data_IF_467671857028
#
_entry.id   IF_467671857028
#
_cell.length_a   1.000
_cell.length_b   1.000
_cell.length_c   1.000
_cell.angle_alpha   90.00
_cell.angle_beta   90.00
_cell.angle_gamma   90.00
#
_symmetry.space_group_name_H-M   'P 1'
#
loop_
_entity.id
_entity.type
_entity.pdbx_description
1 polymer ?
#
# COMPACT_ATOMS: atom_id res chain seq x y z
N UNK A 1 53.79 -17.55 6.91
CA UNK A 1 54.49 -16.31 6.49
C UNK A 1 54.29 -16.10 4.74
N UNK A 2 54.68 -17.99 4.77
CA UNK A 2 54.91 -18.02 2.90
C UNK A 2 53.63 -18.34 2.38
N UNK A 3 52.55 -18.61 3.03
CA UNK A 3 51.41 -18.52 2.48
C UNK A 3 50.65 -16.82 2.38
N UNK A 4 51.17 -15.47 2.86
CA UNK A 4 50.69 -14.20 2.59
C UNK A 4 51.74 -13.66 1.62
N UNK A 5 53.39 -14.38 1.44
CA UNK A 5 53.76 -14.17 0.52
C UNK A 5 53.17 -14.46 -0.99
N UNK A 6 52.52 -16.08 -1.27
CA UNK A 6 51.66 -16.57 -1.96
C UNK A 6 50.75 -16.14 -2.47
N UNK A 7 50.12 -15.82 -1.82
CA UNK A 7 48.47 -14.68 -2.46
C UNK A 7 49.33 -13.48 -2.85
N UNK A 8 49.84 -13.35 -3.14
CA UNK A 8 50.55 -11.69 -3.03
C UNK A 8 51.93 -12.08 -4.49
N UNK A 9 52.37 -12.64 -4.45
CA UNK A 9 53.10 -13.31 -5.77
C UNK A 9 51.54 -13.42 -7.19
N UNK A 10 50.43 -13.87 -6.29
CA UNK A 10 49.71 -14.02 -7.59
C UNK A 10 48.99 -12.49 -7.87
N UNK A 11 49.03 -11.55 -6.75
CA UNK A 11 48.79 -10.27 -7.24
C UNK A 11 49.60 -9.53 -8.20
N UNK A 12 50.36 -9.60 -8.09
CA UNK A 12 51.71 -8.57 -8.47
C UNK A 12 51.92 -9.53 -10.11
N UNK A 13 51.60 -10.76 -9.96
CA UNK A 13 52.07 -11.24 -11.72
C UNK A 13 50.53 -11.23 -12.46
N UNK A 14 49.69 -10.28 -12.23
CA UNK A 14 48.44 -10.10 -12.75
C UNK A 14 48.86 -8.71 -13.44
N UNK A 15 49.31 -8.36 -12.84
CA UNK A 15 50.42 -6.37 -12.96
C UNK A 15 51.08 -6.33 -14.03
N UNK A 16 52.14 -7.57 -13.82
CA UNK A 16 53.10 -7.62 -14.76
C UNK A 16 52.44 -8.08 -16.20
N UNK A 17 52.04 -8.70 -16.30
CA UNK A 17 51.61 -9.28 -17.66
C UNK A 17 52.02 -8.14 -18.86
N UNK A 18 51.63 -7.62 -18.61
CA UNK A 18 51.58 -6.32 -19.56
C UNK A 18 53.21 -5.47 -19.80
N UNK A 19 54.20 -5.82 -18.82
CA UNK A 19 55.24 -4.97 -18.92
C UNK A 19 56.13 -5.96 -19.66
N UNK A 20 57.22 -5.05 -20.38
CA UNK A 20 58.15 -5.51 -21.22
C UNK A 20 59.50 -5.60 -20.28
N UNK A 21 59.57 -5.40 -19.58
CA UNK A 21 60.96 -6.02 -18.55
C UNK A 21 61.07 -6.80 -17.54
N UNK A 22 60.49 -7.94 -18.17
CA UNK A 22 59.79 -9.25 -17.06
C UNK A 22 60.73 -10.11 -18.27
N UNK A 23 61.52 -11.12 -16.82
CA UNK A 23 62.56 -12.24 -17.44
C UNK A 23 62.11 -13.01 -18.09
N UNK A 24 60.68 -13.26 -18.44
CA UNK A 24 60.49 -14.15 -18.87
C UNK A 24 59.56 -14.65 -20.38
N UNK A 25 60.18 -15.90 -21.30
CA UNK A 25 59.69 -15.51 -22.52
C UNK A 25 58.21 -15.94 -22.54
N UNK A 26 57.53 -14.53 -23.31
CA UNK A 26 55.56 -14.50 -23.14
C UNK A 26 55.33 -15.50 -23.87
N UNK A 27 54.45 -16.08 -23.53
CA UNK A 27 53.69 -17.23 -24.03
C UNK A 27 52.21 -16.57 -25.09
N UNK A 28 52.09 -16.79 -26.33
CA UNK A 28 51.32 -16.13 -27.48
C UNK A 28 49.69 -16.00 -26.76
N UNK A 29 49.40 -15.23 -27.17
CA UNK A 29 47.94 -14.79 -26.44
C UNK A 29 46.69 -15.92 -26.63
N UNK A 30 46.28 -16.72 -26.24
CA UNK A 30 45.00 -17.31 -26.50
C UNK A 30 43.97 -17.06 -26.76
N UNK A 31 43.39 -17.61 -27.62
CA UNK A 31 41.90 -17.35 -28.22
C UNK A 31 40.92 -17.80 -27.72
N UNK A 32 40.42 -16.87 -27.61
CA UNK A 32 38.55 -17.14 -27.44
C UNK A 32 38.35 -18.43 -26.85
N UNK A 33 38.16 -19.46 -27.48
CA UNK A 33 38.09 -20.63 -28.12
C UNK A 33 38.88 -21.16 -26.58
N UNK A 34 40.29 -21.04 -26.89
CA UNK A 34 41.13 -21.95 -25.88
C UNK A 34 40.42 -21.56 -23.89
N UNK A 35 40.36 -20.12 -24.16
CA UNK A 35 39.86 -19.96 -22.72
C UNK A 35 38.91 -20.40 -22.29
N UNK A 36 37.80 -20.47 -23.46
CA UNK A 36 36.49 -21.13 -23.07
C UNK A 36 36.15 -22.63 -22.58
N UNK A 37 37.72 -23.75 -23.39
CA UNK A 37 37.70 -24.78 -23.17
C UNK A 37 38.50 -24.78 -21.66
N UNK A 38 39.72 -24.33 -21.33
CA UNK A 38 40.39 -24.32 -19.93
C UNK A 38 38.91 -23.81 -19.13
N UNK A 39 38.57 -22.82 -19.27
CA UNK A 39 37.13 -22.49 -18.38
C UNK A 39 36.38 -23.47 -18.11
N UNK A 40 36.06 -24.31 -19.07
CA UNK A 40 35.09 -25.48 -19.15
C UNK A 40 35.65 -26.39 -18.24
N UNK A 41 37.11 -26.82 -18.22
CA UNK A 41 37.48 -28.02 -17.22
C UNK A 41 38.00 -27.45 -16.03
N UNK A 42 38.29 -25.97 -16.08
CA UNK A 42 38.27 -25.78 -14.15
C UNK A 42 37.29 -25.49 -13.54
N UNK A 43 36.64 -25.92 -13.98
CA UNK A 43 34.93 -25.77 -13.06
C UNK A 43 35.06 -26.86 -11.69
N UNK A 44 36.00 -27.66 -11.84
CA UNK A 44 35.98 -28.61 -10.93
C UNK A 44 37.09 -28.52 -9.45
N UNK A 45 38.02 -27.67 -9.44
CA UNK A 45 38.90 -26.68 -8.78
C UNK A 45 38.08 -25.41 -7.78
N UNK A 46 37.41 -25.60 -7.06
CA UNK A 46 36.96 -24.77 -5.71
C UNK A 46 36.63 -25.54 -4.82
N UNK A 47 37.11 -26.51 -4.30
CA UNK A 47 37.31 -26.85 -2.22
C UNK A 47 38.37 -25.78 -2.09
N UNK A 48 38.69 -24.78 -1.27
CA UNK A 48 39.58 -23.94 -0.34
C UNK A 48 40.76 -25.28 0.28
N UNK A 49 41.11 -26.13 -0.63
CA UNK A 49 42.46 -26.56 0.41
C UNK A 49 43.19 -25.68 0.10
N UNK A 50 44.27 -25.29 1.54
CA UNK A 50 45.01 -24.51 2.31
C UNK A 50 46.63 -24.64 1.24
N UNK A 51 47.38 -23.51 1.43
CA UNK A 51 48.26 -23.83 -0.02
C UNK A 51 49.08 -24.83 0.46
N UNK A 52 49.42 -26.17 0.05
CA UNK A 52 49.96 -27.38 0.50
C UNK A 52 51.45 -26.61 -0.53
N UNK A 53 52.60 -27.42 -0.28
CA UNK A 53 54.05 -27.14 -0.35
C UNK A 53 54.06 -27.75 -2.06
N UNK A 54 53.37 -28.25 -2.39
CA UNK A 54 53.16 -28.45 -3.94
C UNK A 54 52.69 -28.01 -4.95
N UNK A 55 52.39 -26.90 -4.53
CA UNK A 55 51.86 -25.85 -5.79
C UNK A 55 52.80 -25.89 -6.97
N UNK A 56 52.17 -25.86 -8.17
CA UNK A 56 53.50 -25.53 -9.35
C UNK A 56 53.04 -23.74 -9.27
N UNK A 57 54.11 -23.27 -8.97
CA UNK A 57 54.38 -21.28 -9.23
C UNK A 57 53.85 -21.16 -10.76
N UNK A 58 53.29 -20.10 -11.01
CA UNK A 58 53.26 -19.80 -12.14
C UNK A 58 54.65 -18.75 -12.74
N UNK A 59 54.99 -18.69 -13.89
CA UNK A 59 56.43 -18.02 -14.03
C UNK A 59 57.01 -16.46 -13.75
N UNK A 60 55.38 -15.78 -13.50
CA UNK A 60 55.27 -14.32 -13.27
C UNK A 60 55.08 -14.44 -11.86
N UNK A 61 54.55 -15.16 -11.42
CA UNK A 61 55.20 -15.12 -9.40
C UNK A 61 56.56 -14.91 -9.25
N UNK A 62 57.13 -16.08 -9.69
CA UNK A 62 58.77 -16.00 -9.06
C UNK A 62 58.88 -15.02 -9.71
N UNK A 63 59.07 -14.23 -10.83
CA UNK A 63 59.22 -12.92 -11.20
C UNK A 63 58.76 -12.09 -10.29
N UNK A 64 57.71 -11.90 -9.73
CA UNK A 64 57.65 -10.74 -9.01
C UNK A 64 58.41 -10.94 -7.44
N UNK A 65 58.18 -12.19 -7.35
CA UNK A 65 59.19 -12.79 -5.56
C UNK A 65 60.61 -12.33 -6.32
N UNK A 66 61.49 -12.73 -7.24
CA UNK A 66 62.51 -12.18 -7.33
C UNK A 66 62.83 -10.43 -7.08
N UNK A 67 61.85 -9.91 -8.11
CA UNK A 67 61.80 -8.54 -8.00
C UNK A 67 62.36 -8.33 -6.22
N UNK A 68 61.02 -8.57 -5.62
CA UNK A 68 60.63 -7.98 -4.38
C UNK A 68 62.25 -8.01 -3.21
N UNK A 69 63.10 -9.24 -3.74
CA UNK A 69 63.56 -9.81 -2.94
C UNK A 69 64.79 -9.02 -2.90
N UNK A 70 65.19 -8.86 -4.43
CA UNK A 70 66.42 -7.58 -5.17
C UNK A 70 66.21 -6.43 -4.55
N UNK A 71 65.06 -5.68 -3.85
CA UNK A 71 65.20 -4.58 -3.28
C UNK A 71 65.62 -4.59 -1.96
N UNK A 72 65.84 -5.43 -1.40
CA UNK A 72 66.31 -5.86 0.18
C UNK A 72 66.04 -4.63 0.92
N UNK A 73 64.46 -5.00 0.64
CA UNK A 73 63.64 -4.42 1.31
C UNK A 73 63.80 -4.59 2.74
N UNK A 74 63.04 -4.02 4.70
CA UNK A 74 63.51 -3.84 5.61
C UNK A 74 61.60 -5.20 5.82
N UNK A 75 61.55 -6.21 5.81
CA UNK A 75 60.80 -7.15 6.12
C UNK A 75 59.34 -7.01 6.24
N UNK A 76 59.47 -5.64 7.26
CA UNK A 76 58.12 -4.97 7.88
C UNK A 76 57.67 -4.22 6.95
N UNK A 77 58.82 -3.55 6.02
CA UNK A 77 57.84 -2.72 4.61
C UNK A 77 57.75 -3.43 3.79
N UNK A 78 57.94 -4.22 3.19
CA UNK A 78 57.38 -5.91 2.78
C UNK A 78 56.13 -5.77 3.21
N UNK A 79 55.90 -6.26 4.21
CA UNK A 79 54.65 -7.32 4.51
C UNK A 79 53.75 -5.91 4.84
N UNK A 80 53.74 -4.58 4.96
CA UNK A 80 52.91 -3.74 5.23
C UNK A 80 52.44 -3.70 3.76
N UNK A 81 53.55 -3.53 3.16
CA UNK A 81 52.92 -2.99 1.49
C UNK A 81 52.02 -4.03 1.30
N UNK A 82 51.98 -5.25 1.20
CA UNK A 82 51.64 -6.39 0.41
C UNK A 82 50.10 -6.88 1.48
N UNK A 83 49.95 -6.00 2.47
CA UNK A 83 48.84 -6.46 3.33
C UNK A 83 47.71 -5.13 2.67
N UNK A 84 48.18 -4.08 2.32
CA UNK A 84 47.56 -3.34 1.48
C UNK A 84 47.45 -3.58 0.50
N UNK A 85 47.94 -4.13 -0.65
CA UNK A 85 47.45 -4.38 -1.90
C UNK A 85 46.57 -5.79 -1.54
N UNK A 86 46.79 -6.25 -0.82
CA UNK A 86 45.51 -7.89 -0.50
C UNK A 86 44.20 -7.22 -0.39
N UNK A 87 44.10 -6.21 -0.01
CA UNK A 87 42.78 -5.41 0.87
C UNK A 87 42.31 -4.82 -0.39
N UNK A 88 43.01 -4.80 -1.09
CA UNK A 88 41.98 -3.37 -2.31
C UNK A 88 41.74 -4.47 -2.87
N UNK A 89 42.56 -5.88 -4.11
CA UNK A 89 42.22 -6.82 -4.68
C UNK A 89 41.17 -7.37 -3.61
N UNK A 90 41.22 -7.93 -2.95
CA UNK A 90 40.15 -8.72 -2.03
C UNK A 90 38.39 -7.90 -2.13
N UNK A 91 38.64 -6.28 -2.11
CA UNK A 91 37.62 -5.38 -1.98
C UNK A 91 36.78 -5.33 -3.52
N UNK A 92 38.04 -5.73 -4.68
CA UNK A 92 37.59 -5.75 -5.76
C UNK A 92 37.36 -6.67 -6.27
N UNK A 93 37.58 -8.07 -5.91
CA UNK A 93 37.32 -9.33 -6.25
C UNK A 93 35.60 -9.44 -5.59
N UNK A 94 35.82 -8.70 -4.35
CA UNK A 94 34.16 -9.49 -3.43
C UNK A 94 33.18 -8.17 -4.37
N UNK A 95 33.61 -7.24 -5.13
CA UNK A 95 32.64 -6.18 -5.65
C UNK A 95 32.19 -6.85 -7.44
N UNK A 96 32.99 -7.67 -7.49
CA UNK A 96 32.84 -8.26 -9.11
C UNK A 96 31.86 -9.91 -8.93
N UNK A 97 31.74 -10.21 -7.71
CA UNK A 97 31.59 -11.42 -7.25
C UNK A 97 29.61 -10.78 -6.60
N UNK A 98 29.62 -10.31 -6.29
CA UNK A 98 28.10 -9.16 -5.79
C UNK A 98 27.59 -8.90 -7.32
N UNK A 99 28.59 -8.65 -8.57
CA UNK A 99 27.88 -8.51 -9.82
C UNK A 99 27.36 -7.35 -10.45
N UNK A 100 26.97 -6.95 -11.66
CA UNK A 100 26.69 -5.39 -12.20
C UNK A 100 26.01 -4.46 -11.01
N UNK A 101 25.74 -3.48 -11.40
CA UNK A 101 24.71 -2.66 -10.80
C UNK A 101 23.53 -3.25 -11.35
N UNK A 102 22.98 -3.63 -12.43
CA UNK A 102 22.15 -4.03 -12.97
C UNK A 102 21.44 -4.87 -12.83
N UNK A 103 22.34 -5.87 -12.43
CA UNK A 103 21.70 -6.94 -11.99
C UNK A 103 21.31 -7.29 -10.76
N UNK A 104 22.41 -6.47 -9.63
CA UNK A 104 21.86 -6.18 -8.42
C UNK A 104 20.48 -5.29 -8.12
N UNK A 105 20.08 -4.98 -8.85
CA UNK A 105 19.01 -3.69 -9.44
C UNK A 105 17.92 -5.16 -9.77
N UNK A 106 18.23 -5.62 -10.74
CA UNK A 106 16.86 -6.78 -11.01
C UNK A 106 16.66 -7.69 -10.08
N UNK A 107 17.94 -7.70 -9.43
CA UNK A 107 18.13 -9.38 -8.26
C UNK A 107 17.24 -8.39 -7.10
N UNK A 108 16.81 -7.10 -6.98
CA UNK A 108 16.23 -6.58 -5.66
C UNK A 108 14.72 -6.45 -6.22
N UNK A 109 14.26 -6.23 -7.50
CA UNK A 109 13.07 -6.04 -7.84
C UNK A 109 12.50 -7.65 -7.76
N UNK A 110 13.41 -8.64 -8.06
CA UNK A 110 12.84 -10.01 -7.86
C UNK A 110 12.66 -10.44 -6.72
N UNK A 111 13.47 -10.08 -5.59
CA UNK A 111 13.48 -10.83 -4.06
C UNK A 111 12.80 -9.19 -3.56
N UNK A 112 11.76 -8.63 -3.85
CA UNK A 112 10.77 -7.80 -2.98
C UNK A 112 10.52 -8.52 -1.86
N UNK A 113 10.83 -8.18 -0.70
CA UNK A 113 10.22 -8.80 0.62
C UNK A 113 8.37 -8.83 0.54
N UNK A 114 8.12 -10.14 1.37
CA UNK A 114 6.38 -9.72 0.96
C UNK A 114 5.93 -8.82 1.95
N UNK A 115 6.45 -8.13 2.59
CA UNK A 115 5.87 -7.45 3.28
C UNK A 115 6.16 -5.67 2.98
N UNK A 116 6.62 -5.59 1.92
CA UNK A 116 6.29 -4.90 1.16
C UNK A 116 5.64 -4.29 0.23
N UNK A 117 4.50 -5.70 0.20
CA UNK A 117 3.29 -5.33 -0.55
C UNK A 117 2.45 -4.79 0.13
N UNK A 118 2.15 -5.05 1.65
CA UNK A 118 1.45 -4.20 2.74
C UNK A 118 1.46 -3.15 3.11
N UNK A 119 0.53 -2.02 2.67
CA UNK A 119 0.46 -1.04 3.14
C UNK A 119 1.09 -0.59 3.98
N UNK A 120 1.87 0.58 4.32
CA UNK A 120 2.46 1.36 5.60
C UNK A 120 1.38 2.34 6.53
N UNK A 121 1.37 2.51 7.76
CA UNK A 121 0.58 3.39 8.50
C UNK A 121 0.30 4.11 8.11
N UNK A 122 1.43 5.04 7.33
CA UNK A 122 1.55 6.41 6.35
C UNK A 122 0.38 6.01 5.31
N UNK A 123 0.26 5.29 4.38
CA UNK A 123 -0.43 5.37 3.38
C UNK A 123 -1.96 4.53 3.50
N UNK A 124 -1.92 3.84 4.89
CA UNK A 124 -3.16 3.70 5.20
C UNK A 124 -4.46 5.19 5.65
N UNK A 125 -3.73 5.85 6.71
CA UNK A 125 -3.94 7.06 6.59
C UNK A 125 -4.04 7.57 5.99
N UNK A 126 -3.39 7.96 4.87
CA UNK A 126 -3.18 9.24 3.77
C UNK A 126 -4.41 8.41 2.92
N UNK A 127 -4.78 7.23 2.76
CA UNK A 127 -6.16 6.66 2.03
C UNK A 127 -7.06 7.12 2.84
N UNK A 128 -7.14 6.98 4.32
CA UNK A 128 -8.67 7.27 4.73
C UNK A 128 -8.83 8.86 4.06
N UNK A 129 -7.60 9.92 4.87
CA UNK A 129 -7.73 11.34 4.24
C UNK A 129 -8.30 11.40 2.99
N UNK A 130 -7.75 10.66 1.90
CA UNK A 130 -8.48 10.72 0.53
C UNK A 130 -9.85 10.49 0.33
N UNK A 131 -10.16 9.07 1.42
CA UNK A 131 -11.68 9.08 0.87
C UNK A 131 -12.48 10.18 1.45
N UNK A 132 -11.96 10.74 2.69
CA UNK A 132 -13.04 11.90 3.65
C UNK A 132 -13.02 12.88 2.40
N UNK A 133 -11.34 13.05 1.91
CA UNK A 133 -11.63 14.61 1.22
C UNK A 133 -12.40 14.31 -0.25
N UNK A 134 -12.66 13.13 -1.07
CA UNK A 134 -13.13 12.74 -1.96
C UNK A 134 -14.95 13.33 -2.03
N UNK A 135 -15.66 13.81 -0.96
CA UNK A 135 -16.69 14.50 -1.13
C UNK A 135 -16.54 15.99 -0.48
N UNK A 136 -15.43 16.23 -0.16
CA UNK A 136 -14.79 17.56 0.39
C UNK A 136 -15.97 18.54 -0.38
N UNK A 137 -16.42 20.02 -0.27
CA UNK A 137 -17.45 21.03 -1.04
C UNK A 137 -16.78 22.39 -0.35
N UNK A 138 -15.96 23.06 -0.82
CA UNK A 138 -15.48 24.43 0.15
C UNK A 138 -16.63 24.67 0.87
N UNK A 139 -16.69 25.01 1.56
CA UNK A 139 -17.13 25.84 2.63
C UNK A 139 -18.50 24.93 3.07
N UNK A 140 -18.99 24.04 2.92
CA UNK A 140 -19.59 23.26 3.28
C UNK A 140 -19.16 22.39 4.09
N UNK A 141 -19.51 22.00 5.36
CA UNK A 141 -19.54 20.69 6.33
C UNK A 141 -20.42 19.33 5.51
N UNK A 142 -19.63 18.48 4.53
CA UNK A 142 -19.86 17.19 4.02
C UNK A 142 -19.80 16.40 4.33
N UNK A 143 -18.55 16.27 6.09
CA UNK A 143 -18.32 15.15 6.90
C UNK A 143 -18.79 15.38 7.99
N UNK A 144 -20.00 14.57 8.52
CA UNK A 144 -20.55 14.43 9.56
C UNK A 144 -20.39 12.96 10.36
N UNK A 145 -19.49 12.39 11.05
CA UNK A 145 -19.03 11.43 11.29
C UNK A 145 -20.77 10.78 12.36
N UNK A 146 -21.34 11.50 12.59
CA UNK A 146 -22.95 11.09 13.44
C UNK A 146 -24.03 11.43 12.05
N UNK A 147 -23.66 11.63 11.18
CA UNK A 147 -24.50 11.61 9.67
C UNK A 147 -25.17 10.38 9.96
N UNK A 148 -26.88 10.33 10.02
CA UNK A 148 -27.39 9.13 9.91
C UNK A 148 -26.95 8.29 8.63
N UNK A 149 -27.00 7.32 8.14
CA UNK A 149 -27.46 6.88 6.63
C UNK A 149 -28.81 7.03 6.34
N UNK A 150 -29.06 8.13 5.49
CA UNK A 150 -30.13 8.38 4.72
C UNK A 150 -30.58 6.92 3.76
N UNK A 151 -31.54 6.74 3.75
CA UNK A 151 -31.83 5.52 3.27
C UNK A 151 -32.33 5.97 1.78
N UNK A 152 -32.08 4.93 0.68
CA UNK A 152 -32.68 5.64 -0.98
C UNK A 152 -33.65 6.09 -0.89
N UNK A 153 -34.69 5.40 -0.04
CA UNK A 153 -35.93 5.84 0.04
C UNK A 153 -36.47 7.09 0.44
N UNK A 154 -35.44 7.72 1.16
CA UNK A 154 -35.83 8.86 1.81
C UNK A 154 -34.99 10.55 0.89
N UNK A 155 -34.35 9.78 0.15
CA UNK A 155 -33.62 10.54 -1.18
C UNK A 155 -34.40 10.55 -2.38
N UNK A 156 -35.33 9.29 -2.54
CA UNK A 156 -35.96 9.38 -3.59
C UNK A 156 -37.30 10.08 -3.25
N UNK A 157 -38.09 10.29 -2.12
CA UNK A 157 -38.80 11.02 -1.58
C UNK A 157 -38.74 12.75 -1.58
N UNK A 158 -37.39 12.95 -1.44
CA UNK A 158 -36.91 14.37 -1.36
C UNK A 158 -37.24 14.64 -2.99
N UNK A 159 -37.16 14.39 -3.74
CA UNK A 159 -37.10 14.41 -5.52
C UNK A 159 -38.38 14.29 -5.86
N UNK A 160 -39.55 13.50 -5.07
CA UNK A 160 -40.11 13.48 -5.41
C UNK A 160 -40.67 12.02 -6.49
N UNK A 161 -39.58 11.23 -6.55
CA UNK A 161 -39.43 9.60 -7.36
C UNK A 161 -39.98 8.57 -6.81
N UNK A 162 -40.44 8.97 -5.16
CA UNK A 162 -41.12 7.55 -4.17
C UNK A 162 -42.18 8.81 -3.79
N UNK A 163 -43.59 8.27 -2.87
CA UNK A 163 -43.74 8.53 -2.23
C UNK A 163 -43.51 8.47 -0.79
N UNK A 164 -43.55 9.75 0.23
CA UNK A 164 -43.33 9.70 1.50
C UNK A 164 -44.63 8.71 2.16
N UNK A 165 -44.44 7.89 2.70
CA UNK A 165 -45.20 6.41 3.39
C UNK A 165 -45.10 6.73 5.22
N UNK A 166 -44.20 7.45 5.31
CA UNK A 166 -43.63 8.05 7.22
C UNK A 166 -45.08 8.27 7.54
N UNK A 167 -45.07 7.79 9.41
CA UNK A 167 -46.13 8.27 9.93
C UNK A 167 -46.14 9.95 10.42
N UNK A 168 -45.30 11.05 9.38
CA UNK A 168 -45.23 12.10 9.31
C UNK A 168 -46.19 12.55 8.65
N UNK A 169 -46.54 14.03 9.45
CA UNK A 169 -47.58 14.68 8.84
C UNK A 169 -47.56 16.10 8.72
N UNK A 170 -47.35 16.92 7.34
CA UNK A 170 -47.25 18.14 7.50
C UNK A 170 -48.00 18.70 6.56
N UNK A 171 -48.29 19.74 7.14
CA UNK A 171 -49.75 20.64 6.70
C UNK A 171 -49.27 22.38 6.95
N UNK A 172 -49.59 23.43 6.18
CA UNK A 172 -50.09 24.42 6.78
C UNK A 172 -51.53 25.49 6.59
N UNK A 173 -51.38 25.95 7.17
CA UNK A 173 -53.27 26.80 7.20
C UNK A 173 -52.87 28.08 7.10
N UNK A 174 -53.74 29.11 6.25
CA UNK A 174 -53.12 30.73 5.50
C UNK A 174 -53.54 31.27 6.61
N UNK A 175 -55.43 30.72 7.15
CA UNK A 175 -55.66 31.59 8.52
C UNK A 175 -56.56 31.08 9.40
N UNK A 176 -56.53 31.40 10.69
CA UNK A 176 -57.27 30.45 11.58
C UNK A 176 -58.54 29.99 11.32
N UNK A 177 -58.70 28.58 11.45
CA UNK A 177 -59.39 27.60 11.13
C UNK A 177 -59.52 26.26 12.11
N UNK A 178 -60.48 25.50 12.19
CA UNK A 178 -60.82 24.58 13.00
C UNK A 178 -59.99 23.13 11.90
N UNK A 179 -59.26 22.73 12.45
CA UNK A 179 -57.99 21.36 12.06
C UNK A 179 -58.88 19.78 12.72
N UNK A 180 -58.72 19.03 11.99
CA UNK A 180 -58.93 18.26 12.58
C UNK A 180 -58.01 17.06 11.65
N UNK A 181 -57.31 16.10 12.38
CA UNK A 181 -56.26 15.00 11.85
C UNK A 181 -56.97 14.10 12.20
N UNK A 182 -56.96 13.15 11.37
CA UNK A 182 -57.49 11.34 12.08
C UNK A 182 -56.80 10.52 11.14
N UNK A 183 -56.65 9.29 11.56
CA UNK A 183 -55.67 8.46 10.92
C UNK A 183 -57.20 7.30 10.78
N UNK A 184 -57.24 6.70 9.70
CA UNK A 184 -57.95 5.68 9.52
C UNK A 184 -57.32 4.36 8.92
N UNK A 185 -58.01 3.17 9.33
CA UNK A 185 -57.23 2.03 8.67
C UNK A 185 -58.05 1.99 7.60
N UNK A 186 -57.21 1.20 6.17
CA UNK A 186 -57.73 0.78 5.00
C UNK A 186 -59.45 0.55 4.77
N UNK A 187 -59.55 0.16 5.70
CA UNK A 187 -61.54 -0.61 6.09
C UNK A 187 -61.85 1.05 6.23
N UNK A 188 -61.22 2.12 6.63
CA UNK A 188 -62.55 3.51 6.42
C UNK A 188 -62.36 3.61 7.84
N UNK A 189 -62.11 2.69 8.99
CA UNK A 189 -62.60 2.47 10.69
C UNK A 189 -61.50 3.65 11.48
N UNK A 190 -61.98 4.28 11.71
CA UNK A 190 -60.83 5.54 13.00
C UNK A 190 -59.91 4.65 13.81
N UNK A 191 -58.60 4.89 13.54
CA UNK A 191 -57.67 4.35 14.58
C UNK A 191 -57.63 5.44 15.33
N UNK A 192 -57.37 6.62 14.88
CA UNK A 192 -56.48 7.23 16.01
C UNK A 192 -57.37 8.49 15.67
N UNK A 193 -57.55 10.01 16.49
CA UNK A 193 -57.31 11.32 16.15
C UNK A 193 -56.25 11.92 17.10
N UNK A 194 -55.37 12.76 16.07
CA UNK A 194 -54.03 13.28 16.24
C UNK A 194 -54.41 14.47 16.94
N UNK A 195 -54.95 15.33 16.58
CA UNK A 195 -55.76 16.71 16.97
C UNK A 195 -56.95 16.91 16.00
N UNK A 196 -57.63 17.85 17.25
CA UNK A 196 -59.19 18.67 16.82
C UNK A 196 -59.23 19.39 17.54
N UNK A 197 -59.03 21.01 16.88
CA UNK A 197 -59.21 22.27 17.44
C UNK A 197 -58.73 23.07 16.26
N UNK A 198 -58.79 24.55 16.63
CA UNK A 198 -58.52 25.60 16.53
C UNK A 198 -57.29 25.87 16.27
N UNK A 199 -56.97 26.41 15.08
CA UNK A 199 -55.11 26.76 14.82
C UNK A 199 -55.01 28.04 14.39
N UNK A 200 -54.05 28.75 14.57
CA UNK A 200 -53.67 29.77 14.10
C UNK A 200 -52.31 29.69 12.66
N UNK A 201 -52.27 31.00 11.51
CA UNK A 201 -51.68 30.87 10.63
C UNK A 201 -49.89 30.39 10.53
N UNK A 202 -50.12 28.82 9.88
CA UNK A 202 -48.08 28.40 10.24
C UNK A 202 -48.20 26.76 9.35
N UNK A 203 -47.21 26.70 9.79
CA UNK A 203 -46.62 25.60 9.33
C UNK A 203 -46.91 24.23 10.72
N UNK A 204 -47.43 23.45 10.68
CA UNK A 204 -47.44 22.12 11.58
C UNK A 204 -46.93 20.86 10.66
N UNK A 205 -46.47 19.89 11.89
CA UNK A 205 -45.71 18.91 11.73
C UNK A 205 -46.62 17.59 12.92
N UNK A 206 -46.98 16.94 12.56
CA UNK A 206 -47.68 15.94 13.73
C UNK A 206 -46.85 14.59 13.45
N UNK A 207 -46.88 13.71 14.56
CA UNK A 207 -45.97 12.06 13.82
C UNK A 207 -47.11 11.18 14.45
N UNK A 208 -47.45 10.40 14.11
CA UNK A 208 -48.09 9.32 14.74
C UNK A 208 -47.29 8.44 15.31
N UNK A 209 -47.35 7.55 16.49
CA UNK A 209 -46.57 6.95 17.03
C UNK A 209 -47.28 5.45 16.50
N UNK A 210 -47.93 5.08 16.21
CA UNK A 210 -48.32 3.88 15.34
C UNK A 210 -49.77 3.03 16.47
N UNK A 211 -50.03 3.77 17.10
CA UNK A 211 -51.36 3.28 18.27
C UNK A 211 -52.36 4.05 17.78
N UNK A 212 -53.41 3.14 18.64
CA UNK A 212 -54.76 3.60 18.46
C UNK A 212 -55.03 4.70 19.93
N UNK A 213 -56.64 5.21 19.97
CA UNK A 213 -56.71 5.96 21.37
C UNK A 213 -56.45 5.77 22.25
N UNK A 214 -57.08 3.91 22.25
CA UNK A 214 -56.38 3.01 23.57
C UNK A 214 -55.30 3.28 23.91
N UNK A 215 -53.84 3.68 22.92
CA UNK A 215 -52.35 3.50 23.18
C UNK A 215 -52.09 1.86 22.86
N UNK A 216 -53.18 1.33 22.54
CA UNK A 216 -53.23 -0.04 21.60
C UNK A 216 -51.74 -0.30 20.32
N UNK A 217 -50.96 -0.87 20.04
CA UNK A 217 -49.88 -0.64 19.24
C UNK A 217 -50.62 -0.96 17.76
N UNK A 218 -50.54 -0.91 16.64
CA UNK A 218 -51.23 -1.32 15.62
C UNK A 218 -50.53 -2.33 14.92
N UNK A 219 -51.14 -3.48 14.16
CA UNK A 219 -50.57 -3.96 13.45
C UNK A 219 -49.76 -3.38 12.12
N UNK A 220 -48.73 -3.60 11.90
CA UNK A 220 -47.98 -3.21 10.09
C UNK A 220 -48.99 -3.73 9.09
N UNK A 221 -48.90 -2.21 8.51
CA UNK A 221 -49.47 -2.44 6.94
C UNK A 221 -50.07 -0.81 6.79
N UNK A 222 -51.23 -0.38 5.76
CA UNK A 222 -51.29 0.72 5.13
C UNK A 222 -52.44 1.36 6.10
N UNK A 223 -52.27 2.50 6.19
CA UNK A 223 -53.05 3.54 6.77
C UNK A 223 -53.29 5.05 6.17
N UNK A 224 -54.47 5.08 6.65
CA UNK A 224 -54.47 6.97 5.94
C UNK A 224 -54.80 7.95 6.65
N UNK A 225 -54.00 9.03 6.91
CA UNK A 225 -53.69 10.30 7.74
C UNK A 225 -54.49 11.20 6.71
N UNK A 226 -55.70 11.68 6.95
CA UNK A 226 -56.90 12.57 6.88
C UNK A 226 -56.50 14.17 7.52
N UNK A 227 -56.15 14.97 6.99
CA UNK A 227 -56.11 16.49 7.72
C UNK A 227 -57.63 16.98 7.16
N UNK A 228 -58.22 17.83 7.80
CA UNK A 228 -59.29 18.29 7.36
C UNK A 228 -59.15 19.97 7.92
N UNK A 229 -58.76 20.56 7.17
CA UNK A 229 -58.89 22.27 7.49
C UNK A 229 -60.30 23.20 6.93
N UNK A 230 -61.11 23.74 7.71
CA UNK A 230 -62.31 24.01 7.66
C UNK A 230 -63.30 23.08 6.98
N UNK A 231 -63.90 23.47 5.92
CA UNK A 231 -64.70 22.46 5.25
C UNK A 231 -64.36 22.72 3.77
N UNK A 232 -63.23 23.08 3.70
CA UNK A 232 -62.58 23.67 2.07
C UNK A 232 -61.57 22.57 1.63
N UNK A 233 -60.78 22.54 2.56
CA UNK A 233 -59.00 21.63 2.54
C UNK A 233 -58.88 20.62 2.98
N UNK A 234 -58.92 19.25 2.43
CA UNK A 234 -58.45 17.62 2.67
C UNK A 234 -57.22 17.31 2.16
N UNK A 235 -56.47 16.84 3.16
CA UNK A 235 -55.19 16.25 2.85
C UNK A 235 -54.76 14.81 3.09
N UNK A 236 -54.83 13.79 2.27
CA UNK A 236 -54.93 12.46 2.41
C UNK A 236 -53.71 12.19 2.37
N UNK A 237 -52.50 11.55 2.91
CA UNK A 237 -51.30 10.84 3.28
C UNK A 237 -51.75 9.61 3.55
N UNK A 238 -50.72 8.48 2.37
CA UNK A 238 -50.83 6.71 2.88
C UNK A 238 -49.80 6.70 3.95
N UNK A 239 -49.96 5.84 4.73
CA UNK A 239 -48.93 5.61 6.02
C UNK A 239 -48.53 4.03 6.17
N UNK A 240 -47.48 3.62 6.60
CA UNK A 240 -47.31 2.04 5.83
C UNK A 240 -46.55 2.18 7.62
N UNK A 241 -46.99 1.43 8.23
CA UNK A 241 -46.15 1.08 9.26
C UNK A 241 -45.66 -0.54 9.15
N UNK A 242 -44.02 -0.73 9.55
CA UNK A 242 -43.18 -1.87 8.95
C UNK A 242 -43.82 -3.09 10.42
#
# INVERSE_FOLDING_TARGET
MLTVFLSQASAYSRLDSNNTSTILKKSEPKTPLQIMQEAALNQKLSESELPSGQETYLPEQDSAFYRIVNLQLPVNVILMNNLTFTDDIWNFEKRIAEGTPWQIALQNVRNIPPEFYNPSPVEMVHREIMKMSAFEVPFVRTYDPFMNRFDLQEILSFFGLVEDVSPKIQYSIDYSTNVEVVIYSIRSVVVATLFNGLQTPGSYTLTWNGRNQEGKVMPAGDYIAEVRIGNEKYIRKRIVIK
#
